data_IF_638505773656
#
_entry.id   IF_638505773656
#
_cell.length_a   1.000
_cell.length_b   1.000
_cell.length_c   1.000
_cell.angle_alpha   90.00
_cell.angle_beta   90.00
_cell.angle_gamma   90.00
#
_symmetry.space_group_name_H-M   'P 1'
#
loop_
_entity.id
_entity.type
_entity.pdbx_description
1 polymer ?
#
# COMPACT_ATOMS: atom_id res chain seq x y z
N UNK A 1 17.48 -5.49 25.69
CA UNK A 1 18.49 -5.73 25.27
C UNK A 1 19.25 -6.76 26.32
N UNK A 2 19.83 -7.42 26.01
CA UNK A 2 20.93 -7.61 27.24
C UNK A 2 21.71 -9.48 26.88
N UNK A 3 22.52 -9.87 27.17
CA UNK A 3 23.53 -11.06 27.08
C UNK A 3 22.26 -12.15 26.46
N UNK A 4 20.71 -12.03 26.93
CA UNK A 4 19.94 -13.25 26.43
C UNK A 4 19.35 -12.30 25.30
N UNK A 5 19.58 -11.86 24.38
CA UNK A 5 19.36 -11.49 23.40
C UNK A 5 19.26 -12.34 22.50
N UNK A 6 18.03 -13.04 21.43
CA UNK A 6 18.54 -13.60 20.60
C UNK A 6 19.01 -12.73 19.74
N UNK A 7 19.29 -11.56 19.04
CA UNK A 7 19.88 -10.96 18.24
C UNK A 7 21.58 -10.77 18.64
N UNK A 8 22.60 -11.32 17.65
CA UNK A 8 23.65 -11.26 18.06
C UNK A 8 24.57 -10.14 17.57
N UNK A 9 23.94 -9.01 17.21
CA UNK A 9 24.48 -7.58 17.55
C UNK A 9 24.72 -7.29 19.25
N UNK A 10 23.28 -7.19 19.46
CA UNK A 10 22.64 -7.06 20.81
C UNK A 10 23.62 -7.80 21.90
N UNK A 11 24.08 -9.31 22.06
CA UNK A 11 25.12 -9.66 22.46
C UNK A 11 26.28 -9.21 22.40
N UNK A 12 26.79 -8.41 21.44
CA UNK A 12 28.15 -8.55 21.06
C UNK A 12 28.12 -7.32 21.31
N UNK A 13 27.28 -6.07 21.64
CA UNK A 13 27.72 -4.83 22.17
C UNK A 13 27.58 -5.17 23.57
N UNK A 14 27.15 -6.45 24.36
CA UNK A 14 27.39 -6.21 25.81
C UNK A 14 28.68 -7.44 26.02
N UNK A 15 29.15 -8.20 25.64
CA UNK A 15 30.39 -8.94 25.53
C UNK A 15 31.81 -7.69 25.27
N UNK A 16 31.72 -6.95 24.33
CA UNK A 16 32.76 -5.89 23.81
C UNK A 16 33.05 -6.75 22.30
N UNK A 17 32.53 -7.89 21.89
CA UNK A 17 33.31 -8.31 20.69
C UNK A 17 32.74 -7.69 19.36
N UNK A 18 33.63 -8.16 18.47
CA UNK A 18 32.98 -7.28 17.31
C UNK A 18 32.01 -8.50 16.19
N UNK A 19 31.10 -7.86 16.24
CA UNK A 19 29.54 -8.57 15.37
C UNK A 19 30.00 -9.00 14.07
N UNK A 20 30.43 -9.80 14.01
CA UNK A 20 30.42 -10.16 12.00
C UNK A 20 29.45 -11.10 11.52
N UNK A 21 28.70 -10.13 10.83
CA UNK A 21 27.74 -11.05 10.43
C UNK A 21 27.91 -11.57 9.13
N UNK A 22 27.83 -12.76 8.41
CA UNK A 22 27.85 -13.88 7.42
C UNK A 22 27.77 -13.01 6.12
N UNK A 23 27.15 -12.19 5.94
CA UNK A 23 26.65 -11.39 4.74
C UNK A 23 27.06 -10.00 4.97
N UNK A 24 27.78 -9.43 5.43
CA UNK A 24 27.89 -7.67 6.01
C UNK A 24 28.35 -7.31 4.23
N UNK A 25 26.91 -6.18 3.81
CA UNK A 25 26.96 -5.73 3.03
C UNK A 25 29.00 -4.39 3.04
N UNK A 26 29.05 -4.33 2.03
CA UNK A 26 30.49 -3.31 1.83
C UNK A 26 29.76 -1.93 2.49
N UNK A 27 31.04 -1.58 3.48
CA UNK A 27 31.13 -0.47 3.89
C UNK A 27 30.45 0.79 3.52
N UNK A 28 31.04 1.05 1.86
CA UNK A 28 30.52 1.97 0.71
C UNK A 28 29.05 2.42 0.36
N UNK A 29 28.78 0.97 0.37
CA UNK A 29 27.05 0.18 -0.23
C UNK A 29 26.64 0.85 1.02
N UNK A 30 26.69 0.78 2.31
CA UNK A 30 25.81 0.29 3.87
C UNK A 30 25.62 1.62 4.02
N UNK A 31 27.16 2.67 3.55
CA UNK A 31 26.70 4.24 4.05
C UNK A 31 26.12 4.78 3.07
N UNK A 32 25.88 4.52 1.61
CA UNK A 32 24.99 5.11 0.47
C UNK A 32 23.57 4.59 0.87
N UNK A 33 23.37 3.41 1.52
CA UNK A 33 21.84 2.86 1.01
C UNK A 33 21.46 3.41 3.12
N UNK A 34 22.68 3.04 3.74
CA UNK A 34 22.02 3.88 5.06
C UNK A 34 21.29 5.19 4.96
N UNK A 35 21.85 5.88 4.37
CA UNK A 35 21.30 7.32 4.13
C UNK A 35 20.01 7.36 3.49
N UNK A 36 19.86 6.43 2.72
CA UNK A 36 18.49 6.23 2.08
C UNK A 36 17.29 5.71 2.77
N UNK A 37 17.61 5.18 3.81
CA UNK A 37 16.88 4.07 4.75
C UNK A 37 16.62 5.27 6.42
N UNK A 38 17.59 6.10 6.29
CA UNK A 38 17.23 7.05 7.00
C UNK A 38 15.85 7.94 7.00
N UNK A 39 16.18 8.55 5.88
CA UNK A 39 15.48 9.55 4.75
C UNK A 39 13.94 9.22 4.84
N UNK A 40 13.76 7.98 4.36
CA UNK A 40 12.67 7.05 4.39
C UNK A 40 11.96 6.32 5.93
N UNK A 41 12.63 6.76 6.69
CA UNK A 41 12.61 6.12 8.24
C UNK A 41 12.01 7.26 8.79
N UNK A 42 11.67 9.36 8.12
CA UNK A 42 11.29 9.92 8.58
C UNK A 42 9.81 9.92 9.25
N UNK A 43 9.28 10.21 10.29
CA UNK A 43 8.13 10.38 10.94
C UNK A 43 6.93 11.04 10.13
N UNK A 44 7.56 12.01 9.56
CA UNK A 44 6.69 12.95 8.83
C UNK A 44 6.52 12.14 7.50
N UNK A 45 7.40 11.43 7.21
CA UNK A 45 7.01 10.77 5.86
C UNK A 45 6.35 9.40 6.27
N UNK A 46 6.77 8.75 7.23
CA UNK A 46 6.29 7.85 7.61
C UNK A 46 4.53 8.61 8.35
N UNK A 47 4.40 9.44 8.65
CA UNK A 47 2.82 9.12 8.94
C UNK A 47 1.27 9.61 7.94
N UNK A 48 2.20 9.99 7.00
CA UNK A 48 1.73 9.71 5.26
C UNK A 48 1.54 8.32 4.58
N UNK A 49 2.18 7.39 5.13
CA UNK A 49 2.00 6.07 4.82
C UNK A 49 1.67 5.39 5.44
N UNK A 50 0.09 5.41 4.83
CA UNK A 50 -0.99 4.18 5.12
C UNK A 50 -0.76 3.00 5.14
N UNK A 51 -0.87 2.32 6.45
CA UNK A 51 -0.30 0.86 6.60
C UNK A 51 -0.23 0.07 5.81
N UNK A 52 0.66 -0.50 4.85
CA UNK A 52 0.65 -0.97 3.68
C UNK A 52 -0.50 -0.98 2.53
N UNK A 53 -1.01 0.13 2.19
CA UNK A 53 -1.72 0.39 0.91
C UNK A 53 -0.75 1.13 0.03
N UNK A 54 -0.56 0.84 -1.24
CA UNK A 54 0.23 1.78 -2.13
C UNK A 54 0.43 2.61 -2.29
N UNK A 55 1.88 3.14 -2.24
CA UNK A 55 2.99 4.47 -2.48
C UNK A 55 2.62 5.00 -3.55
N UNK A 56 1.48 4.77 -4.44
CA UNK A 56 1.02 5.18 -5.93
C UNK A 56 0.09 6.14 -5.84
N UNK A 57 -0.46 7.86 -5.27
CA UNK A 57 -1.33 8.61 -5.83
C UNK A 57 -1.81 8.43 -7.37
N UNK A 58 -0.70 8.30 -8.35
CA UNK A 58 -0.42 8.66 -9.54
C UNK A 58 -1.28 7.12 -10.32
N UNK A 59 -1.28 6.01 -9.36
CA UNK A 59 -2.11 5.09 -10.25
C UNK A 59 -3.49 5.20 -9.95
N UNK A 60 -3.86 5.80 -8.95
CA UNK A 60 -5.18 5.67 -8.61
C UNK A 60 -6.49 7.09 -9.52
N UNK A 61 -5.38 8.20 -9.72
CA UNK A 61 -6.13 9.07 -10.71
C UNK A 61 -6.39 8.56 -11.71
N UNK A 62 -5.16 7.98 -12.15
CA UNK A 62 -6.00 7.26 -13.68
C UNK A 62 -7.01 5.94 -13.45
N UNK A 63 -7.55 5.97 -12.93
CA UNK A 63 -8.43 4.41 -12.59
C UNK A 63 -10.02 5.60 -12.29
N UNK A 64 -9.74 7.03 -11.29
CA UNK A 64 -10.69 7.86 -11.24
C UNK A 64 -11.26 8.38 -12.14
N UNK A 65 -10.21 8.85 -13.11
CA UNK A 65 -10.45 9.70 -14.56
C UNK A 65 -11.35 8.71 -15.39
N UNK A 66 -10.86 7.49 -15.75
CA UNK A 66 -11.43 6.39 -16.42
C UNK A 66 -12.87 5.86 -16.13
N UNK A 67 -13.30 6.63 -15.01
CA UNK A 67 -14.62 6.06 -14.32
C UNK A 67 -15.38 7.30 -14.98
N UNK A 68 -14.84 8.80 -14.51
CA UNK A 68 -15.57 9.93 -14.42
C UNK A 68 -15.86 10.08 -16.46
N UNK A 69 -14.84 10.05 -17.34
CA UNK A 69 -14.63 10.11 -18.28
C UNK A 69 -14.88 9.25 -19.28
N UNK A 70 -15.71 8.75 -19.93
CA UNK A 70 -16.14 7.29 -21.38
C UNK A 70 -15.13 7.91 -22.45
N UNK A 71 -13.67 7.53 -22.87
CA UNK A 71 -12.97 7.42 -23.70
C UNK A 71 -13.14 7.92 -25.03
N UNK A 72 -14.48 7.93 -24.94
CA UNK A 72 -15.36 7.94 -26.26
C UNK A 72 -15.85 8.89 -26.88
N UNK A 73 -16.23 9.87 -25.55
CA UNK A 73 -16.72 11.27 -25.23
C UNK A 73 -16.10 12.25 -25.70
N UNK A 74 -16.33 13.22 -26.58
CA UNK A 74 -15.83 14.47 -26.97
C UNK A 74 -16.21 15.60 -26.24
N UNK A 75 -15.10 15.91 -25.07
CA UNK A 75 -15.49 16.89 -24.08
C UNK A 75 -14.44 18.35 -24.36
N UNK A 76 -14.97 19.23 -24.58
CA UNK A 76 -14.71 20.74 -24.60
C UNK A 76 -13.73 20.87 -23.44
N UNK A 77 -12.05 22.00 -23.21
CA UNK A 77 -11.07 21.88 -22.34
C UNK A 77 -11.78 21.97 -21.47
N UNK A 78 -12.43 23.22 -21.22
CA UNK A 78 -13.36 23.99 -19.73
C UNK A 78 -13.35 22.26 -18.90
N UNK A 79 -14.16 21.48 -19.52
CA UNK A 79 -15.32 20.87 -19.22
C UNK A 79 -14.04 19.52 -18.45
N UNK A 80 -13.18 19.54 -19.17
CA UNK A 80 -12.37 18.37 -19.02
C UNK A 80 -11.67 19.21 -17.72
N UNK A 81 -11.09 20.27 -17.56
CA UNK A 81 -10.34 20.68 -16.87
C UNK A 81 -11.24 20.52 -15.23
N UNK A 82 -12.60 20.86 -15.42
CA UNK A 82 -13.25 20.90 -14.31
C UNK A 82 -13.55 19.33 -13.37
N UNK A 83 -13.87 18.26 -14.30
CA UNK A 83 -13.92 16.95 -14.07
C UNK A 83 -12.62 16.56 -13.86
N UNK A 84 -11.55 16.94 -13.85
CA UNK A 84 -10.23 16.64 -13.41
C UNK A 84 -9.97 16.85 -12.36
N UNK A 85 -10.20 18.43 -11.77
CA UNK A 85 -10.17 18.81 -10.24
C UNK A 85 -11.38 18.15 -9.55
N UNK A 86 -12.33 17.94 -10.15
CA UNK A 86 -13.45 17.32 -9.26
C UNK A 86 -13.00 16.52 -9.16
N UNK A 87 -12.45 14.88 -9.72
CA UNK A 87 -12.18 13.45 -9.82
C UNK A 87 -10.76 13.74 -8.84
N UNK A 88 -10.63 14.76 -8.90
CA UNK A 88 -9.06 14.65 -7.54
C UNK A 88 -9.63 14.96 -6.26
N UNK A 89 -10.42 15.69 -6.11
CA UNK A 89 -11.32 16.62 -5.29
C UNK A 89 -11.83 15.23 -4.25
N UNK A 90 -12.44 14.62 -5.08
CA UNK A 90 -13.55 13.22 -4.89
C UNK A 90 -12.61 11.94 -4.33
N UNK A 91 -11.59 11.66 -4.83
CA UNK A 91 -10.60 10.80 -4.59
C UNK A 91 -9.62 11.30 -3.05
N UNK A 92 -9.39 12.30 -2.86
CA UNK A 92 -8.93 13.11 -1.48
C UNK A 92 -9.81 13.26 -0.54
N UNK A 93 -10.57 13.72 -0.86
CA UNK A 93 -11.45 14.26 0.30
C UNK A 93 -12.47 13.67 0.26
N UNK A 94 -13.54 13.31 -0.76
CA UNK A 94 -14.42 12.30 -0.89
C UNK A 94 -15.62 13.49 -1.67
N UNK A 95 -16.92 12.96 -2.01
CA UNK A 95 -18.05 13.56 -2.51
C UNK A 95 -18.52 14.64 -2.11
N UNK A 96 -18.65 14.65 -0.69
CA UNK A 96 -18.84 15.57 0.10
C UNK A 96 -18.37 16.85 0.69
N UNK A 97 -17.39 16.81 -0.20
CA UNK A 97 -16.56 18.48 -0.17
C UNK A 97 -17.05 19.21 -2.06
N UNK A 98 -17.90 18.41 -2.69
CA UNK A 98 -18.81 19.15 -3.31
C UNK A 98 -19.43 20.27 -2.96
N UNK A 99 -19.78 20.25 -1.72
CA UNK A 99 -20.85 20.97 -0.68
C UNK A 99 -20.43 21.90 -0.77
N UNK A 100 -18.80 22.37 -0.53
CA UNK A 100 -18.39 23.18 -0.23
C UNK A 100 -17.63 24.19 -1.70
N UNK A 101 -17.44 23.43 -2.53
CA UNK A 101 -17.37 24.07 -3.48
C UNK A 101 -18.54 24.88 -4.16
N UNK A 102 -19.87 24.00 -4.00
CA UNK A 102 -21.36 24.92 -4.32
C UNK A 102 -21.43 25.67 -3.70
N UNK A 103 -20.63 26.01 -2.46
CA UNK A 103 -21.03 27.18 -1.57
C UNK A 103 -19.98 28.20 -1.73
N UNK A 104 -18.72 27.89 -2.41
CA UNK A 104 -18.27 28.78 -2.89
C UNK A 104 -18.41 29.39 -4.53
N UNK A 105 -19.55 28.77 -4.87
CA UNK A 105 -19.98 29.00 -6.02
C UNK A 105 -21.36 30.16 -6.11
N UNK A 106 -22.03 30.02 -4.85
CA UNK A 106 -23.22 31.02 -4.05
C UNK A 106 -24.23 29.96 -4.44
N UNK A 107 -24.23 28.51 -4.29
CA UNK A 107 -25.33 28.14 -4.38
C UNK A 107 -25.41 26.61 -2.76
N UNK A 108 -26.15 27.28 -2.25
CA UNK A 108 -26.59 26.49 -0.29
C UNK A 108 -26.84 24.74 -0.91
N UNK A 109 -26.58 24.07 -0.78
CA UNK A 109 -26.68 22.69 -1.01
C UNK A 109 -27.80 22.50 0.47
N UNK A 110 -28.76 22.12 -0.41
CA UNK A 110 -30.10 21.53 0.08
C UNK A 110 -29.66 19.97 1.21
N UNK A 111 -30.60 19.63 2.37
CA UNK A 111 -30.46 18.96 2.64
C UNK A 111 -30.47 17.41 2.00
N UNK A 112 -30.80 17.45 0.80
CA UNK A 112 -31.05 15.96 0.13
C UNK A 112 -29.58 16.00 -0.34
N UNK A 113 -28.97 16.64 -1.19
CA UNK A 113 -27.58 16.38 -1.82
C UNK A 113 -26.66 16.51 -0.64
N UNK A 114 -26.57 16.96 0.69
CA UNK A 114 -25.71 16.80 1.73
C UNK A 114 -25.72 15.62 2.08
N UNK A 115 -27.08 14.66 2.12
CA UNK A 115 -27.64 13.61 2.34
C UNK A 115 -27.06 11.95 1.18
N UNK A 116 -27.49 12.85 0.56
CA UNK A 116 -26.25 11.80 -0.82
C UNK A 116 -24.87 11.99 -1.10
N UNK A 117 -24.60 13.08 -1.06
CA UNK A 117 -22.80 13.09 -0.80
C UNK A 117 -22.35 12.07 -0.38
N UNK A 118 -23.13 12.20 0.95
CA UNK A 118 -22.40 11.10 2.56
C UNK A 118 -22.76 9.89 2.43
N UNK A 119 -23.93 9.43 1.24
CA UNK A 119 -24.36 8.29 0.70
C UNK A 119 -23.51 7.71 -0.26
N UNK A 120 -22.81 8.34 -1.20
CA UNK A 120 -21.93 7.95 -2.05
C UNK A 120 -20.34 7.54 -1.40
N UNK A 121 -19.89 8.67 -0.61
CA UNK A 121 -19.01 8.27 0.15
C UNK A 121 -18.97 6.83 1.07
N UNK A 122 -20.42 7.02 1.82
CA UNK A 122 -19.90 5.44 2.65
C UNK A 122 -19.88 4.17 2.14
N UNK A 123 -20.34 4.13 0.79
CA UNK A 123 -20.50 3.18 -0.38
C UNK A 123 -19.38 2.83 -0.62
N UNK A 124 -18.67 4.04 -1.11
CA UNK A 124 -17.20 4.38 -1.47
C UNK A 124 -16.45 3.68 -0.45
N UNK A 125 -16.36 3.82 0.62
CA UNK A 125 -15.78 3.06 1.97
C UNK A 125 -15.86 1.72 2.10
N UNK A 126 -17.27 1.84 2.11
CA UNK A 126 -17.78 -0.22 2.25
C UNK A 126 -17.20 -0.89 1.01
N UNK A 127 -17.27 -0.03 -0.42
CA UNK A 127 -16.73 -1.25 -1.18
C UNK A 127 -14.77 -1.27 -1.40
N UNK A 128 -14.61 -0.42 -1.00
CA UNK A 128 -13.13 -0.45 -0.63
C UNK A 128 -12.72 -1.14 0.58
N UNK A 129 -13.47 -1.16 1.58
CA UNK A 129 -13.39 -2.36 2.64
C UNK A 129 -13.54 -3.75 1.91
N UNK A 130 -14.70 -3.90 1.28
CA UNK A 130 -14.82 -4.91 1.06
C UNK A 130 -13.62 -5.60 0.04
N UNK A 131 -13.63 -4.91 -0.89
CA UNK A 131 -12.52 -5.23 -1.96
C UNK A 131 -10.87 -5.67 -1.19
N UNK A 132 -10.76 -4.54 -0.04
CA UNK A 132 -9.12 -5.35 0.99
C UNK A 132 -9.70 -6.62 1.61
N UNK A 133 -10.91 -6.73 2.14
CA UNK A 133 -11.16 -7.92 2.54
C UNK A 133 -10.86 -9.15 1.62
N UNK A 134 -11.60 -9.27 0.34
CA UNK A 134 -11.26 -10.04 -0.89
C UNK A 134 -9.60 -9.96 -1.05
N UNK A 135 -9.39 -9.13 -1.04
CA UNK A 135 -7.97 -9.43 -1.69
C UNK A 135 -7.00 -9.70 -0.60
N UNK A 136 -7.12 -9.42 0.71
CA UNK A 136 -7.09 -10.59 1.86
C UNK A 136 -6.97 -11.74 2.09
N UNK A 137 -7.93 -12.09 1.91
CA UNK A 137 -8.62 -13.84 1.60
C UNK A 137 -7.55 -14.36 0.75
N UNK A 138 -8.26 -13.97 -0.86
CA UNK A 138 -7.19 -14.01 -1.58
C UNK A 138 -5.49 -14.69 -1.51
N UNK A 139 -5.19 -13.48 -1.08
CA UNK A 139 -3.42 -13.76 -0.86
C UNK A 139 -3.53 -14.64 0.30
N UNK A 140 -4.27 -14.92 1.31
CA UNK A 140 -3.66 -15.85 1.98
C UNK A 140 -4.15 -17.05 1.62
N UNK A 141 -5.14 -17.15 0.63
CA UNK A 141 -5.47 -18.67 -0.01
C UNK A 141 -4.08 -18.67 -0.89
N UNK A 142 -3.71 -18.10 -1.32
CA UNK A 142 -2.10 -18.02 -2.44
C UNK A 142 -1.22 -18.48 -1.32
N UNK A 143 -0.58 -17.90 -0.35
CA UNK A 143 0.28 -18.11 0.87
C UNK A 143 0.66 -19.71 1.04
N UNK A 144 -0.94 -20.36 1.37
CA UNK A 144 -1.14 -21.59 1.53
C UNK A 144 -1.19 -22.78 0.38
N UNK A 145 -1.63 -21.66 -0.81
CA UNK A 145 -0.91 -23.11 -2.05
C UNK A 145 -0.01 -23.01 -2.25
N UNK A 146 1.20 -21.74 -2.14
CA UNK A 146 2.66 -22.14 -2.36
C UNK A 146 3.26 -22.77 -0.93
N UNK A 147 2.60 -22.79 -0.02
CA UNK A 147 3.20 -23.66 1.06
C UNK A 147 3.42 -25.64 0.57
N UNK A 148 1.82 -25.60 -0.06
CA UNK A 148 1.63 -26.72 0.09
C UNK A 148 2.58 -27.40 -1.35
N UNK A 149 2.73 -26.31 -2.52
CA UNK A 149 3.35 -26.81 -3.43
C UNK A 149 4.90 -26.79 -3.34
N UNK A 150 5.57 -26.11 -1.93
CA UNK A 150 6.49 -26.13 -1.81
C UNK A 150 6.44 -27.53 -0.75
N UNK A 151 6.04 -28.00 -0.41
CA UNK A 151 5.84 -28.60 0.39
C UNK A 151 6.28 -29.90 -0.41
N UNK A 152 4.87 -30.64 -1.59
CA UNK A 152 5.32 -31.47 -2.44
C UNK A 152 6.49 -31.53 -2.79
N UNK A 153 7.49 -29.94 -3.31
CA UNK A 153 7.95 -30.37 -3.87
C UNK A 153 9.57 -30.33 -2.83
N UNK A 154 9.47 -30.40 -1.84
CA UNK A 154 10.80 -30.96 -0.78
C UNK A 154 10.10 -32.40 -0.72
N UNK A 155 9.29 -33.18 -0.26
CA UNK A 155 9.36 -34.24 -0.62
C UNK A 155 9.37 -35.05 -1.58
N UNK A 156 9.70 -34.56 -2.61
CA UNK A 156 9.69 -35.57 -3.95
C UNK A 156 11.08 -35.60 -4.30
N UNK A 157 11.75 -34.47 -3.48
CA UNK A 157 13.17 -34.75 -3.62
C UNK A 157 13.66 -35.21 -2.25
N UNK A 158 12.95 -35.61 -1.31
CA UNK A 158 13.83 -36.79 -0.54
C UNK A 158 13.65 -37.53 -0.85
N UNK A 159 12.10 -38.05 -1.59
CA UNK A 159 12.62 -39.38 -2.55
C UNK A 159 13.93 -39.96 -3.03
N UNK A 160 14.40 -39.03 -3.61
CA UNK A 160 15.47 -38.88 -4.07
C UNK A 160 16.59 -39.71 -3.78
N UNK A 161 16.67 -39.49 -2.29
CA UNK A 161 18.03 -40.25 -1.11
C UNK A 161 17.18 -41.06 -0.44
N UNK A 162 16.85 -42.30 -0.46
CA UNK A 162 16.87 -43.49 0.17
C UNK A 162 17.97 -44.14 0.42
N UNK A 163 17.98 -44.77 1.61
CA UNK A 163 18.92 -45.49 2.02
C UNK A 163 19.02 -46.94 1.10
N UNK A 164 20.07 -47.30 0.61
CA UNK A 164 21.07 -48.29 -0.75
C UNK A 164 20.62 -47.84 -2.08
N UNK A 165 20.80 -46.72 -2.27
CA UNK A 165 21.06 -46.72 -3.64
C UNK A 165 22.18 -46.27 -3.82
N UNK A 166 23.12 -47.18 -4.26
CA UNK A 166 24.45 -46.82 -5.32
C UNK A 166 24.32 -48.22 -6.54
#
# INVERSE_FOLDING_TARGET
MGSDSWCGFNKSLVSGEKCIHKHSLPEPVLLATKKVFRELADKKLLSKCIHGQTQTPMRVSTIVYRKEFQKNTFVGIITLKIGVMDAGLCFIVGAYSRTEVLKNLGITPGKNTCDSFKKIDMLRIKEAEFMFQKASKEAKTLKRQIKRASKLLETSKQDEYGPGKF
#
